data_IF_162581643355
#
_entry.id   IF_162581643355
#
_cell.length_a   1.000
_cell.length_b   1.000
_cell.length_c   1.000
_cell.angle_alpha   90.00
_cell.angle_beta   90.00
_cell.angle_gamma   90.00
#
_symmetry.space_group_name_H-M   'P 1'
#
loop_
_entity.id
_entity.type
_entity.pdbx_description
1 polymer ?
#
# COMPACT_ATOMS: atom_id res chain seq x y z
N UNK A 1 5.87 -32.16 1.86
CA UNK A 1 6.00 -31.74 3.26
C UNK A 1 6.34 -30.37 3.65
N UNK A 2 5.87 -29.52 3.56
CA UNK A 2 6.36 -28.21 4.22
C UNK A 2 7.21 -28.48 5.48
N UNK A 3 8.44 -27.71 4.94
CA UNK A 3 9.03 -27.38 6.09
C UNK A 3 10.51 -26.27 5.91
N UNK A 4 10.99 -25.22 6.54
CA UNK A 4 11.73 -24.24 6.48
C UNK A 4 12.55 -24.17 7.72
N UNK A 5 13.76 -24.50 7.85
CA UNK A 5 14.71 -24.20 8.75
C UNK A 5 14.17 -25.45 9.80
N UNK A 6 13.75 -26.52 9.25
CA UNK A 6 12.99 -27.59 10.87
C UNK A 6 11.90 -27.28 11.29
N UNK A 7 11.34 -26.22 10.76
CA UNK A 7 9.83 -25.61 11.43
C UNK A 7 8.49 -26.11 10.38
N UNK A 8 7.52 -26.69 10.95
CA UNK A 8 6.51 -26.84 10.15
C UNK A 8 6.02 -26.11 9.74
N UNK A 9 4.94 -25.76 8.16
CA UNK A 9 4.43 -24.88 8.23
C UNK A 9 3.08 -24.46 8.86
N UNK A 10 2.89 -23.10 9.21
CA UNK A 10 1.47 -22.91 9.96
C UNK A 10 0.64 -23.34 8.77
N UNK A 11 -0.87 -24.13 9.91
CA UNK A 11 -1.84 -24.36 8.82
C UNK A 11 -2.84 -23.37 8.57
N UNK A 12 -2.37 -22.23 9.00
CA UNK A 12 -3.52 -21.16 8.60
C UNK A 12 -2.69 -20.27 8.00
N UNK A 13 -2.90 -20.03 6.86
CA UNK A 13 -2.13 -19.01 5.45
C UNK A 13 -2.04 -17.88 5.48
N UNK A 14 -3.29 -17.29 6.48
CA UNK A 14 -3.50 -16.14 6.87
C UNK A 14 -3.31 -15.94 8.46
N UNK A 15 -2.30 -16.60 8.96
CA UNK A 15 -1.71 -16.52 10.39
C UNK A 15 -1.47 -15.05 10.60
N UNK A 16 -1.51 -14.73 11.93
CA UNK A 16 -0.49 -13.17 12.08
C UNK A 16 1.11 -13.47 11.66
N UNK A 17 1.32 -12.54 11.52
CA UNK A 17 2.72 -12.45 11.00
C UNK A 17 3.47 -11.41 12.85
N UNK A 18 4.13 -13.24 13.31
CA UNK A 18 4.96 -12.55 14.76
C UNK A 18 6.52 -12.15 14.63
N UNK A 19 6.51 -12.96 13.48
CA UNK A 19 7.86 -12.50 12.95
C UNK A 19 8.45 -12.34 11.84
N UNK A 20 9.50 -11.70 10.91
CA UNK A 20 10.03 -11.96 9.66
C UNK A 20 11.23 -11.78 9.29
N UNK A 21 11.97 -12.90 8.54
CA UNK A 21 13.40 -12.70 8.42
C UNK A 21 13.85 -13.05 6.42
N UNK A 22 14.80 -13.18 6.25
CA UNK A 22 15.31 -14.01 5.02
C UNK A 22 14.56 -14.94 4.34
N UNK A 23 13.66 -15.95 5.49
CA UNK A 23 13.45 -17.15 4.09
C UNK A 23 11.90 -16.63 4.53
N UNK A 24 11.19 -15.52 5.24
CA UNK A 24 10.23 -15.44 4.87
C UNK A 24 9.21 -15.03 6.09
N UNK A 25 7.83 -14.89 6.55
CA UNK A 25 7.26 -14.48 7.81
C UNK A 25 6.33 -15.81 8.29
N UNK A 26 6.63 -15.49 9.67
CA UNK A 26 6.69 -16.66 10.49
C UNK A 26 5.43 -16.29 11.66
N UNK A 27 4.97 -17.30 12.35
CA UNK A 27 4.08 -16.93 13.42
C UNK A 27 4.06 -18.19 14.65
N UNK A 28 3.07 -18.85 15.51
CA UNK A 28 3.00 -19.46 16.12
C UNK A 28 1.84 -19.96 16.42
N UNK A 29 1.74 -21.34 15.99
CA UNK A 29 0.85 -22.44 15.82
C UNK A 29 0.44 -22.88 17.00
N UNK A 30 -0.22 -23.25 18.02
CA UNK A 30 -0.13 -24.35 19.49
C UNK A 30 1.14 -24.62 20.20
N UNK A 31 2.06 -22.86 20.18
CA UNK A 31 2.82 -22.54 20.99
C UNK A 31 4.40 -23.07 20.61
N UNK A 32 4.16 -23.74 18.99
CA UNK A 32 5.62 -23.97 18.59
C UNK A 32 5.26 -22.58 17.09
N UNK A 33 6.61 -22.30 16.93
CA UNK A 33 7.25 -21.94 15.34
C UNK A 33 6.74 -22.26 14.41
N UNK A 34 5.85 -21.72 13.56
CA UNK A 34 5.74 -22.30 12.48
C UNK A 34 6.08 -20.70 11.12
N UNK A 35 6.20 -21.37 9.78
CA UNK A 35 6.15 -20.84 8.80
C UNK A 35 4.80 -20.22 8.18
N UNK A 36 4.75 -19.09 7.71
CA UNK A 36 3.46 -19.06 6.97
C UNK A 36 3.75 -19.09 5.53
N UNK A 37 3.08 -20.18 4.99
CA UNK A 37 2.99 -20.18 3.58
C UNK A 37 1.98 -19.36 2.99
N UNK A 38 2.03 -18.18 2.67
CA UNK A 38 1.75 -17.07 1.66
C UNK A 38 1.66 -17.75 0.15
N UNK A 39 1.17 -18.60 0.00
CA UNK A 39 0.88 -19.56 -1.78
C UNK A 39 0.64 -17.77 -2.88
N UNK A 40 0.28 -16.69 -2.07
CA UNK A 40 -0.22 -15.22 -2.65
C UNK A 40 1.14 -14.90 -3.09
N UNK A 41 2.00 -14.64 -3.37
CA UNK A 41 2.74 -13.34 -3.95
C UNK A 41 1.77 -12.32 -3.41
N UNK A 42 2.14 -11.41 -2.59
CA UNK A 42 1.58 -10.08 -2.52
C UNK A 42 1.56 -9.21 -3.75
N UNK A 43 0.43 -9.33 -4.46
CA UNK A 43 -0.13 -8.46 -5.49
C UNK A 43 0.16 -7.05 -5.60
N UNK A 44 0.98 -6.34 -6.44
CA UNK A 44 1.23 -4.95 -6.30
C UNK A 44 -0.50 -4.59 -6.06
N UNK A 45 -0.25 -3.38 -4.91
CA UNK A 45 -1.56 -3.02 -4.90
C UNK A 45 -0.99 -1.45 -4.34
N UNK A 46 -1.92 -0.34 -5.08
CA UNK A 46 -2.02 0.64 -4.78
C UNK A 46 -2.66 1.29 -3.28
N UNK A 47 -2.00 1.80 -2.53
CA UNK A 47 -2.08 2.13 -1.15
C UNK A 47 -1.98 3.84 -0.93
N UNK A 48 -3.63 3.91 -0.57
CA UNK A 48 -3.84 5.59 -0.13
C UNK A 48 -3.44 5.44 1.14
N UNK A 49 -2.59 6.69 1.51
CA UNK A 49 -2.58 6.99 3.09
C UNK A 49 -2.82 8.36 2.91
N UNK A 50 -3.16 8.63 4.34
CA UNK A 50 -3.88 10.04 4.17
C UNK A 50 -2.70 10.60 6.04
N UNK A 51 -2.21 11.32 6.18
CA UNK A 51 -1.60 11.96 7.51
C UNK A 51 -2.26 12.74 8.23
N UNK A 52 -3.18 13.38 7.37
CA UNK A 52 -3.76 14.33 8.18
C UNK A 52 -4.63 13.69 9.15
N UNK A 53 -5.15 12.45 8.60
CA UNK A 53 -5.71 11.89 10.18
C UNK A 53 -5.17 11.77 11.21
N UNK A 54 -3.79 11.56 11.30
CA UNK A 54 -3.07 11.71 12.44
C UNK A 54 -2.71 12.59 13.20
N UNK A 55 -2.94 13.98 12.52
CA UNK A 55 -3.40 15.56 13.04
C UNK A 55 -4.51 15.80 13.29
N UNK A 56 -5.61 15.18 13.26
CA UNK A 56 -7.30 15.76 13.37
C UNK A 56 -8.00 15.77 12.00
N UNK A 57 -6.93 15.81 11.19
CA UNK A 57 -7.92 16.26 9.71
C UNK A 57 -8.50 15.32 8.52
N UNK A 58 -9.36 15.47 8.52
CA UNK A 58 -10.12 14.35 7.76
C UNK A 58 -9.08 14.37 6.09
N UNK A 59 -9.13 13.40 5.17
CA UNK A 59 -8.75 13.44 4.15
C UNK A 59 -10.11 13.92 3.09
N UNK A 60 -9.45 14.85 2.21
CA UNK A 60 -10.20 14.95 1.32
C UNK A 60 -11.17 14.55 -0.08
N UNK A 61 -11.99 14.62 -0.20
CA UNK A 61 -13.18 14.00 -1.29
C UNK A 61 -12.88 14.11 -2.40
N UNK A 62 -12.51 15.15 -2.78
CA UNK A 62 -11.88 15.93 -3.78
C UNK A 62 -10.62 16.33 -3.71
N UNK A 63 -9.53 15.53 -4.47
CA UNK A 63 -8.26 15.61 -4.42
C UNK A 63 -7.65 17.02 -4.79
N UNK A 64 -8.01 18.18 -4.65
CA UNK A 64 -8.02 19.34 -5.04
C UNK A 64 -7.01 19.67 -4.12
N UNK A 65 -5.63 20.08 -4.56
CA UNK A 65 -4.94 20.80 -4.17
C UNK A 65 -4.73 22.34 -3.97
N UNK A 66 -4.72 22.73 -2.58
CA UNK A 66 -4.97 24.03 -2.31
C UNK A 66 -3.61 24.64 -1.75
N UNK A 67 -3.10 24.01 -0.96
CA UNK A 67 -1.70 24.02 -0.37
C UNK A 67 -1.23 22.78 0.33
N UNK A 68 0.56 23.44 0.00
CA UNK A 68 1.57 22.59 0.70
C UNK A 68 2.47 23.12 1.51
N UNK A 69 2.99 21.82 2.56
CA UNK A 69 3.75 22.41 3.98
C UNK A 69 4.48 21.25 3.90
N UNK A 70 5.11 21.50 5.27
CA UNK A 70 5.71 19.83 5.55
C UNK A 70 5.19 18.53 6.50
N UNK A 71 4.03 19.01 6.16
CA UNK A 71 3.27 17.75 6.85
C UNK A 71 2.28 17.11 5.73
N UNK A 72 2.30 17.80 4.54
CA UNK A 72 1.98 17.24 3.62
C UNK A 72 0.73 18.21 2.40
N UNK A 73 0.21 17.73 1.69
CA UNK A 73 -0.56 18.44 0.69
C UNK A 73 -2.28 18.87 1.12
N UNK A 74 -2.54 19.76 1.47
CA UNK A 74 -4.12 19.88 1.46
C UNK A 74 -4.90 20.54 0.45
N UNK A 75 -6.39 20.38 1.21
CA UNK A 75 -7.54 21.07 0.18
C UNK A 75 -8.21 22.04 1.22
N UNK A 76 -9.48 22.09 0.70
CA UNK A 76 -10.50 23.07 1.47
C UNK A 76 -12.06 22.35 0.60
N UNK A 77 -12.55 21.97 1.84
CA UNK A 77 -14.13 21.06 1.41
C UNK A 77 -15.25 21.56 2.69
N UNK A 78 -16.23 22.13 2.03
CA UNK A 78 -17.11 22.89 3.18
C UNK A 78 -16.95 23.84 4.24
N UNK A 79 -15.37 24.68 3.64
CA UNK A 79 -15.12 25.54 4.22
C UNK A 79 -13.65 25.04 5.65
N UNK A 80 -13.63 23.82 5.95
CA UNK A 80 -12.73 23.03 6.41
C UNK A 80 -11.42 23.02 5.65
N UNK A 81 -10.46 22.49 6.29
CA UNK A 81 -9.27 21.82 5.64
C UNK A 81 -9.37 20.75 5.39
N UNK A 82 -8.80 19.89 4.87
CA UNK A 82 -8.60 18.26 4.71
C UNK A 82 -7.16 17.82 3.77
N UNK A 83 -6.91 16.64 4.27
CA UNK A 83 -5.49 16.30 3.66
C UNK A 83 -5.96 15.45 2.19
N UNK A 84 -4.64 15.96 1.36
CA UNK A 84 -4.64 15.08 0.36
C UNK A 84 -3.66 13.94 0.37
N UNK A 85 -4.29 12.47 -0.07
CA UNK A 85 -4.27 11.23 0.28
C UNK A 85 -2.49 11.67 -0.30
N UNK A 86 -1.50 10.81 0.29
CA UNK A 86 -0.50 9.98 -0.47
C UNK A 86 -0.53 8.78 -0.70
N UNK A 87 -0.50 8.53 -2.41
CA UNK A 87 -0.30 7.08 -3.32
C UNK A 87 0.97 6.51 -2.81
N UNK A 88 1.21 5.27 -2.71
CA UNK A 88 2.36 4.36 -2.81
C UNK A 88 1.93 3.57 -3.52
N UNK A 89 2.61 2.15 -4.20
CA UNK A 89 2.48 1.49 -5.75
C UNK A 89 3.20 0.66 -4.90
N UNK A 90 2.81 -1.07 -4.43
CA UNK A 90 3.97 -1.53 -3.91
C UNK A 90 5.22 -2.50 -4.87
N UNK A 91 4.52 -2.59 -6.19
CA UNK A 91 4.93 -2.75 -7.49
C UNK A 91 6.31 -1.99 -7.57
N UNK A 92 6.72 -2.20 -9.01
CA UNK A 92 8.17 -1.76 -9.68
C UNK A 92 8.14 -0.27 -9.96
N UNK A 93 6.68 -0.09 -10.32
CA UNK A 93 6.16 1.06 -11.38
C UNK A 93 6.02 2.16 -9.94
N UNK A 94 6.22 3.66 -10.80
CA UNK A 94 6.30 4.83 -9.88
C UNK A 94 4.74 4.83 -10.11
N UNK A 95 4.17 6.38 -9.03
CA UNK A 95 3.20 6.71 -9.46
C UNK A 95 2.97 8.32 -10.19
N UNK A 96 2.28 8.51 -11.33
CA UNK A 96 2.36 9.27 -12.28
C UNK A 96 1.61 10.79 -11.23
N UNK A 97 2.86 11.73 -12.05
CA UNK A 97 3.04 13.13 -10.91
C UNK A 97 1.93 13.79 -11.57
N UNK A 98 1.35 14.01 -12.70
CA UNK A 98 1.32 15.28 -13.96
C UNK A 98 -0.13 14.35 -14.77
N UNK A 99 0.00 13.49 -15.24
CA UNK A 99 -1.11 12.40 -16.12
C UNK A 99 -2.09 12.10 -15.24
N UNK A 100 -3.42 12.01 -15.89
CA UNK A 100 -4.79 11.49 -15.35
C UNK A 100 -5.42 10.99 -16.53
N UNK A 101 -4.81 10.73 -17.61
CA UNK A 101 -5.00 10.00 -18.35
C UNK A 101 -4.96 8.56 -18.34
N UNK A 102 -6.06 8.13 -18.63
CA UNK A 102 -6.25 6.57 -18.20
C UNK A 102 -5.73 5.84 -19.63
N UNK A 103 -4.09 4.66 -19.81
CA UNK A 103 -4.32 4.72 -21.07
C UNK A 103 -4.21 3.30 -21.03
N UNK A 104 -4.14 2.82 -19.76
CA UNK A 104 -4.56 1.12 -19.19
C UNK A 104 -5.04 0.71 -17.92
N UNK A 105 -6.02 -0.33 -17.95
CA UNK A 105 -6.45 -0.73 -16.79
C UNK A 105 -6.44 -2.37 -16.56
N UNK A 106 -6.27 -2.71 -15.22
CA UNK A 106 -6.37 -4.09 -14.94
C UNK A 106 -6.68 -3.83 -13.07
N UNK A 107 -5.90 -4.72 -12.23
CA UNK A 107 -6.07 -3.96 -11.17
C UNK A 107 -6.24 -2.82 -10.65
N UNK A 108 -5.15 -1.74 -11.55
CA UNK A 108 -4.88 -0.85 -11.04
C UNK A 108 -5.20 0.13 -12.15
N UNK A 109 -5.75 1.37 -12.41
CA UNK A 109 -5.19 2.44 -13.81
C UNK A 109 -3.74 2.92 -13.81
N UNK A 110 -3.67 2.61 -15.34
CA UNK A 110 -2.27 3.13 -15.85
C UNK A 110 -2.16 4.62 -16.34
N UNK A 111 -0.83 5.08 -16.18
CA UNK A 111 -0.63 6.19 -17.16
C UNK A 111 0.58 6.18 -17.63
N UNK A 112 0.93 6.99 -18.76
CA UNK A 112 2.71 6.89 -19.05
C UNK A 112 2.74 8.22 -19.55
N UNK A 113 3.87 8.73 -18.42
CA UNK A 113 5.23 9.73 -18.59
C UNK A 113 6.55 9.66 -18.71
N UNK A 114 7.09 10.72 -19.57
CA UNK A 114 8.34 10.68 -20.13
C UNK A 114 8.64 9.10 -20.35
N UNK A 115 7.83 8.65 -21.35
CA UNK A 115 7.86 7.40 -22.07
C UNK A 115 8.03 5.49 -21.29
N UNK A 116 7.65 6.20 -19.82
CA UNK A 116 7.67 5.21 -18.71
C UNK A 116 6.18 4.93 -18.01
N UNK A 117 6.30 3.78 -17.85
CA UNK A 117 4.71 3.27 -16.98
C UNK A 117 4.37 3.73 -15.74
N UNK A 118 3.33 4.11 -15.31
CA UNK A 118 3.17 4.66 -14.00
C UNK A 118 1.84 4.08 -13.36
N UNK A 119 1.31 4.11 -12.18
CA UNK A 119 0.38 3.60 -11.79
C UNK A 119 -0.65 5.20 -11.64
N UNK A 120 -1.48 5.38 -11.74
CA UNK A 120 -3.01 6.27 -11.59
C UNK A 120 -2.83 6.60 -9.71
N UNK A 121 -3.06 7.64 -9.66
CA UNK A 121 -3.98 8.45 -8.44
C UNK A 121 -4.48 9.30 -8.66
#
# INVERSE_FOLDING_TARGET
>A
NCQVQGYSCCSNPKAEVLYRDDDGIWSIENGEWCFIRRDEKETPKLIRTCPSIEMGYPCCKKQELVYTDTHGQWGIEDGNWCGIYKCTYTGDYPICKTTKEIVYTDTEKWGVEDNQWCVLC
#
